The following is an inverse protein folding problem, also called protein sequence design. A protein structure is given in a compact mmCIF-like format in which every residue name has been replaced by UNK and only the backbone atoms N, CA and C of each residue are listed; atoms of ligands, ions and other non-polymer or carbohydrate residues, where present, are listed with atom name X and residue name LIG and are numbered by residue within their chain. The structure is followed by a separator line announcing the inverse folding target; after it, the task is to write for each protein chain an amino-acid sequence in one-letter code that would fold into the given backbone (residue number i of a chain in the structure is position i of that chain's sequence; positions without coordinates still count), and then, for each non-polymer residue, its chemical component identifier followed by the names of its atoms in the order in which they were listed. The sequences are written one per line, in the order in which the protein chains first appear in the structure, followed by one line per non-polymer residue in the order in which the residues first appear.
data_IF_601630676310
#
_entry.id   IF_601630676310
#
_cell.length_a   1.000
_cell.length_b   1.000
_cell.length_c   1.000
_cell.angle_alpha   90.00
_cell.angle_beta   90.00
_cell.angle_gamma   90.00
#
_symmetry.space_group_name_H-M   'P 1'
#
loop_
_entity.id
_entity.type
_entity.pdbx_description
1 polymer ?
#
# COMPACT_ATOMS: atom_id res chain seq x y z
N UNK A 1 22.25 -59.45 14.57
CA UNK A 1 22.95 -58.58 14.48
C UNK A 1 22.83 -57.33 15.54
N UNK A 2 23.48 -57.52 16.59
CA UNK A 2 23.85 -56.06 17.61
C UNK A 2 23.87 -54.86 17.00
N UNK A 3 22.53 -53.98 16.74
CA UNK A 3 22.48 -52.88 15.87
C UNK A 3 23.42 -52.16 16.41
N UNK A 4 24.14 -51.27 16.77
CA UNK A 4 25.05 -51.11 17.88
C UNK A 4 24.25 -48.97 18.11
N UNK A 5 23.94 -48.83 19.48
CA UNK A 5 23.30 -47.59 19.99
C UNK A 5 23.37 -46.59 19.46
N UNK A 6 24.22 -45.71 18.72
CA UNK A 6 24.19 -44.68 17.88
C UNK A 6 23.82 -45.26 16.71
N UNK A 7 23.53 -45.97 15.72
CA UNK A 7 22.97 -46.40 14.84
C UNK A 7 21.25 -46.38 15.17
N UNK A 8 20.91 -46.86 16.17
CA UNK A 8 19.32 -46.67 16.32
C UNK A 8 18.91 -45.33 16.74
N UNK A 9 19.72 -44.85 17.23
CA UNK A 9 19.36 -43.08 18.01
C UNK A 9 19.50 -42.37 16.45
N UNK A 10 20.50 -42.40 15.37
CA UNK A 10 20.73 -41.57 14.32
C UNK A 10 19.47 -42.14 13.36
N UNK A 11 18.85 -43.21 12.76
CA UNK A 11 17.65 -43.57 12.39
C UNK A 11 16.70 -43.34 13.19
N UNK A 12 15.81 -43.15 14.47
CA UNK A 12 14.98 -42.64 15.36
C UNK A 12 15.47 -40.98 14.74
N UNK A 13 16.17 -39.94 15.10
CA UNK A 13 16.63 -38.61 14.33
C UNK A 13 15.94 -39.00 13.59
N UNK A 14 16.44 -39.29 12.48
CA UNK A 14 16.25 -39.22 11.08
C UNK A 14 14.58 -39.21 10.61
N UNK A 15 13.53 -39.94 10.54
CA UNK A 15 12.53 -40.01 11.24
C UNK A 15 11.85 -39.09 11.34
N UNK A 16 12.32 -38.72 12.24
CA UNK A 16 11.69 -37.20 13.29
C UNK A 16 11.92 -35.92 12.51
N UNK A 17 13.10 -35.59 11.76
CA UNK A 17 13.51 -34.94 10.92
C UNK A 17 12.94 -34.92 8.97
N UNK A 18 12.57 -36.59 9.08
CA UNK A 18 11.54 -36.06 7.67
C UNK A 18 10.18 -35.84 8.21
N UNK A 19 9.81 -35.79 9.01
CA UNK A 19 8.77 -35.53 9.52
C UNK A 19 8.42 -33.54 9.33
N UNK A 20 9.71 -33.40 9.56
CA UNK A 20 10.27 -31.64 9.38
C UNK A 20 10.61 -31.55 8.07
N UNK A 21 10.96 -31.90 7.20
CA UNK A 21 11.30 -31.87 5.81
C UNK A 21 10.03 -31.98 4.81
N UNK A 22 9.13 -32.35 5.22
CA UNK A 22 7.88 -32.80 4.91
C UNK A 22 7.15 -31.10 5.10
N UNK A 23 7.08 -30.59 5.69
CA UNK A 23 6.91 -29.06 6.95
C UNK A 23 7.79 -28.50 5.61
N UNK A 24 8.97 -28.62 5.75
CA UNK A 24 9.71 -27.30 5.04
C UNK A 24 9.09 -27.50 3.92
N UNK A 25 9.30 -28.25 2.85
CA UNK A 25 8.64 -28.14 1.50
C UNK A 25 7.39 -27.67 1.58
N UNK A 26 6.48 -27.31 2.45
CA UNK A 26 5.37 -26.44 1.65
C UNK A 26 5.57 -24.89 2.40
N UNK A 27 6.08 -24.89 3.37
CA UNK A 27 7.28 -23.56 4.05
C UNK A 27 7.83 -22.76 3.07
N UNK A 28 8.87 -23.73 2.38
CA UNK A 28 9.81 -23.06 1.65
C UNK A 28 9.33 -21.95 0.94
N UNK A 29 8.66 -21.78 -0.20
CA UNK A 29 8.23 -21.09 -0.81
C UNK A 29 7.22 -19.75 -0.35
N UNK A 30 6.24 -20.31 0.82
CA UNK A 30 4.75 -19.59 1.04
C UNK A 30 5.81 -18.34 2.03
N UNK A 31 6.77 -18.85 2.84
CA UNK A 31 7.38 -18.29 3.75
C UNK A 31 7.65 -16.60 3.52
N UNK A 32 8.69 -16.49 1.97
CA UNK A 32 9.52 -15.17 1.31
C UNK A 32 8.16 -14.73 0.70
N UNK A 33 7.10 -15.20 -0.12
CA UNK A 33 6.03 -14.75 -0.63
C UNK A 33 4.98 -14.50 0.44
N UNK A 34 3.31 -15.44 0.42
CA UNK A 34 2.33 -15.13 1.06
C UNK A 34 2.56 -14.40 2.48
N UNK A 35 3.45 -15.43 3.00
CA UNK A 35 3.82 -14.94 4.77
C UNK A 35 4.12 -13.49 4.88
N UNK A 36 4.96 -13.07 4.25
CA UNK A 36 5.93 -11.91 4.12
C UNK A 36 5.42 -11.36 3.96
N UNK A 37 4.36 -10.90 2.94
CA UNK A 37 3.89 -10.15 1.41
C UNK A 37 2.41 -9.78 2.19
N UNK A 38 1.62 -10.89 2.33
CA UNK A 38 0.30 -11.00 2.39
C UNK A 38 -0.43 -10.99 3.77
N UNK A 39 0.54 -11.49 5.17
CA UNK A 39 -0.02 -11.46 6.18
C UNK A 39 0.24 -10.41 7.09
N UNK A 40 -0.83 -9.68 7.77
CA UNK A 40 -0.86 -8.91 9.62
C UNK A 40 0.16 -9.86 10.04
N UNK A 41 1.06 -9.68 10.94
CA UNK A 41 1.78 -10.06 11.71
C UNK A 41 2.04 -9.19 12.93
N UNK A 42 2.29 -10.06 14.31
CA UNK A 42 2.21 -9.16 15.23
C UNK A 42 4.13 -8.20 15.57
N UNK A 43 3.65 -7.21 15.67
CA UNK A 43 5.37 -6.87 16.45
C UNK A 43 6.29 -7.33 16.66
N UNK A 44 5.76 -8.51 17.56
CA UNK A 44 6.96 -9.46 18.54
C UNK A 44 6.99 -10.93 18.04
N UNK A 45 6.24 -11.31 16.65
CA UNK A 45 6.90 -12.35 15.27
C UNK A 45 8.09 -12.28 15.63
N UNK A 46 8.87 -13.26 15.68
CA UNK A 46 10.54 -13.52 15.24
C UNK A 46 10.89 -13.66 13.89
N UNK A 47 11.98 -13.34 13.65
CA UNK A 47 12.50 -13.11 12.41
C UNK A 47 12.44 -14.56 11.91
N UNK A 48 12.09 -15.00 10.39
CA UNK A 48 11.81 -16.30 9.90
C UNK A 48 12.61 -16.75 10.14
N UNK A 49 14.17 -16.43 10.11
CA UNK A 49 15.23 -17.40 10.42
C UNK A 49 15.24 -18.22 11.86
N UNK A 50 14.80 -17.53 13.24
CA UNK A 50 14.60 -18.36 13.66
C UNK A 50 13.99 -19.95 14.00
N UNK A 51 13.11 -19.80 13.36
CA UNK A 51 11.64 -21.05 13.14
C UNK A 51 13.14 -22.29 12.49
N UNK A 52 13.41 -22.12 11.57
CA UNK A 52 14.58 -22.94 11.24
C UNK A 52 15.57 -23.62 11.91
N UNK A 53 16.51 -23.78 13.07
CA UNK A 53 17.26 -24.12 13.94
C UNK A 53 16.44 -24.47 14.96
N UNK A 54 15.18 -23.94 15.61
CA UNK A 54 14.46 -24.64 16.44
C UNK A 54 13.61 -25.48 16.09
N UNK A 55 13.03 -25.65 14.93
CA UNK A 55 12.26 -27.04 15.19
C UNK A 55 13.97 -28.17 14.30
N UNK A 56 14.66 -27.79 13.42
CA UNK A 56 15.96 -28.88 13.43
C UNK A 56 16.13 -29.61 15.12
N UNK A 57 16.44 -28.72 15.99
CA UNK A 57 16.72 -28.64 17.31
C UNK A 57 15.78 -29.57 18.19
N UNK A 58 14.11 -28.83 17.62
CA UNK A 58 13.03 -30.11 18.70
C UNK A 58 12.83 -31.28 18.06
N UNK A 59 13.14 -31.65 16.04
CA UNK A 59 13.11 -32.66 15.82
C UNK A 59 13.80 -34.25 15.80
N UNK A 60 15.37 -33.44 16.08
CA UNK A 60 16.20 -34.10 16.73
C UNK A 60 16.12 -34.67 18.67
N UNK A 61 15.46 -34.11 19.47
CA UNK A 61 15.19 -33.94 20.94
C UNK A 61 13.90 -35.43 20.67
N UNK A 62 12.89 -34.87 19.85
CA UNK A 62 11.66 -35.91 19.23
C UNK A 62 12.31 -37.22 19.04
N UNK A 63 13.20 -37.36 17.67
CA UNK A 63 13.95 -38.81 17.54
C UNK A 63 14.73 -39.51 19.09
N UNK A 64 14.96 -38.69 19.67
CA UNK A 64 16.35 -39.37 20.49
C UNK A 64 15.08 -39.81 22.01
N UNK A 65 14.39 -38.79 22.26
CA UNK A 65 13.05 -39.28 23.27
C UNK A 65 12.06 -40.60 22.29
N UNK A 66 12.29 -40.61 21.38
CA UNK A 66 11.43 -42.12 20.54
C UNK A 66 12.18 -43.20 21.27
N UNK A 67 13.57 -42.96 20.49
CA UNK A 67 14.89 -43.66 20.95
C UNK A 67 14.80 -44.47 22.71
N UNK A 68 14.68 -43.09 23.09
CA UNK A 68 14.86 -43.90 24.91
C UNK A 68 13.50 -44.34 24.98
N UNK A 69 12.17 -44.22 24.69
CA UNK A 69 11.06 -44.99 25.20
C UNK A 69 11.29 -46.77 24.42
N UNK A 70 12.02 -46.36 23.57
CA UNK A 70 12.14 -47.92 22.25
C UNK A 70 12.95 -48.96 23.12
N UNK A 71 14.16 -47.94 23.32
CA UNK A 71 15.39 -48.56 24.23
C UNK A 71 14.89 -48.60 25.89
N UNK A 72 14.13 -48.24 26.36
CA UNK A 72 13.16 -49.02 27.59
C UNK A 72 13.07 -49.91 27.79
N UNK A 73 12.24 -50.35 26.78
CA UNK A 73 11.63 -51.80 26.38
C UNK A 73 12.78 -52.55 26.04
N UNK A 74 13.64 -52.99 25.20
CA UNK A 74 14.83 -53.81 25.33
C UNK A 74 15.62 -54.08 26.50
N UNK A 75 16.20 -52.49 27.24
CA UNK A 75 16.89 -53.21 28.17
C UNK A 75 15.81 -54.09 29.44
N UNK A 76 14.99 -53.96 29.35
CA UNK A 76 14.31 -54.20 30.86
C UNK A 76 13.49 -55.82 30.31
N UNK A 77 14.00 -56.22 28.72
CA UNK A 77 13.99 -57.74 28.35
C UNK A 77 14.30 -58.39 28.67
N UNK A 78 15.99 -58.28 29.86
CA UNK A 78 16.69 -59.22 29.49
C UNK A 78 16.50 -59.64 30.89
N UNK A 79 15.50 -59.48 31.52
CA UNK A 79 15.10 -59.92 33.26
C UNK A 79 14.10 -60.70 33.71
N UNK A 80 13.18 -60.66 32.70
CA UNK A 80 11.95 -61.64 33.38
C UNK A 80 10.58 -61.52 32.53
N UNK A 81 9.93 -62.79 32.32
CA UNK A 81 9.57 -63.60 31.64
C UNK A 81 7.68 -63.14 31.18
N UNK A 82 6.79 -62.97 31.87
CA UNK A 82 5.90 -62.37 32.04
C UNK A 82 5.07 -61.14 31.85
N UNK A 83 6.03 -59.95 32.67
CA UNK A 83 5.72 -58.74 32.46
C UNK A 83 6.43 -58.10 30.80
N UNK A 84 6.93 -58.89 29.92
CA UNK A 84 7.64 -59.16 28.68
C UNK A 84 6.68 -58.21 27.82
N UNK A 85 5.46 -58.75 27.82
CA UNK A 85 4.08 -58.65 26.83
C UNK A 85 3.06 -57.36 27.08
N UNK A 86 3.28 -57.09 28.39
CA UNK A 86 2.30 -55.85 28.46
C UNK A 86 3.08 -54.76 28.41
N UNK A 87 4.54 -54.58 29.02
CA UNK A 87 5.85 -53.64 28.97
C UNK A 87 5.47 -53.43 27.04
N UNK A 88 5.87 -54.43 26.27
CA UNK A 88 6.07 -54.14 24.93
C UNK A 88 4.93 -53.34 23.88
N UNK A 89 3.74 -54.18 24.63
CA UNK A 89 2.43 -53.88 24.44
C UNK A 89 2.27 -51.98 24.48
N UNK A 90 2.44 -51.20 26.02
CA UNK A 90 2.39 -50.47 25.83
C UNK A 90 3.36 -49.59 25.57
N UNK A 91 5.03 -49.75 25.12
CA UNK A 91 5.58 -49.06 24.45
C UNK A 91 5.19 -48.49 22.79
N UNK A 92 4.44 -50.10 22.45
CA UNK A 92 3.81 -49.71 20.84
C UNK A 92 3.02 -48.84 21.20
N UNK A 93 2.43 -49.02 22.25
CA UNK A 93 0.87 -48.17 21.57
C UNK A 93 1.57 -46.22 21.75
N UNK A 94 2.71 -46.29 22.75
CA UNK A 94 3.09 -45.07 22.99
C UNK A 94 3.65 -44.66 22.50
N UNK A 95 4.52 -45.31 21.33
CA UNK A 95 5.06 -45.13 19.95
C UNK A 95 4.06 -44.82 18.68
N UNK A 96 2.61 -45.49 18.48
CA UNK A 96 1.82 -45.41 18.04
C UNK A 96 1.32 -43.57 18.26
N UNK A 97 0.44 -43.47 19.49
CA UNK A 97 0.83 -41.64 19.85
C UNK A 97 1.33 -40.91 19.26
N UNK A 98 2.64 -41.41 19.42
CA UNK A 98 4.35 -40.47 18.89
C UNK A 98 3.72 -40.26 17.65
N UNK A 99 4.09 -41.35 16.72
CA UNK A 99 3.68 -40.91 15.53
C UNK A 99 2.22 -40.40 14.61
N UNK A 100 1.29 -40.48 15.46
CA UNK A 100 0.14 -39.42 15.03
C UNK A 100 0.50 -38.15 15.39
N UNK A 101 1.06 -37.72 16.82
CA UNK A 101 1.52 -36.51 17.06
C UNK A 101 2.71 -35.92 15.96
N UNK A 102 3.66 -36.85 15.67
CA UNK A 102 4.62 -36.57 14.39
C UNK A 102 3.63 -36.28 12.69
N UNK A 103 3.00 -37.16 12.73
CA UNK A 103 1.60 -36.96 11.44
C UNK A 103 0.89 -35.17 11.18
N UNK A 104 0.44 -34.94 13.11
CA UNK A 104 -0.68 -33.49 13.11
C UNK A 104 0.91 -32.51 12.62
N UNK A 105 2.39 -32.99 13.38
CA UNK A 105 2.87 -31.93 13.20
C UNK A 105 3.36 -31.70 11.75
N UNK A 106 3.36 -32.70 11.15
CA UNK A 106 3.52 -32.22 9.86
C UNK A 106 2.17 -31.65 9.22
N UNK A 107 1.17 -32.21 9.30
CA UNK A 107 -0.35 -31.45 8.58
C UNK A 107 -0.12 -30.12 9.07
N UNK A 108 0.46 -29.53 10.16
CA UNK A 108 -0.19 -28.02 10.57
C UNK A 108 0.73 -27.35 9.57
N UNK A 109 1.96 -28.07 9.15
CA UNK A 109 2.51 -27.31 7.41
C UNK A 109 2.30 -26.99 6.54
N UNK A 110 1.32 -28.25 5.98
CA UNK A 110 0.61 -28.16 5.04
C UNK A 110 -1.09 -27.22 5.00
N UNK A 111 -1.36 -27.21 6.50
CA UNK A 111 -2.87 -26.27 6.66
C UNK A 111 -2.69 -24.90 6.29
N UNK A 112 -1.19 -24.78 7.16
CA UNK A 112 -0.80 -22.89 7.32
C UNK A 112 -0.26 -22.43 6.19
N UNK A 113 0.92 -23.38 5.60
CA UNK A 113 1.32 -22.74 4.16
C UNK A 113 1.04 -23.17 3.01
N UNK A 114 0.57 -24.67 2.53
CA UNK A 114 -0.18 -25.38 1.41
C UNK A 114 -1.39 -24.80 0.97
N UNK A 115 -2.13 -24.95 2.38
CA UNK A 115 -3.40 -24.47 1.87
C UNK A 115 -3.66 -23.08 2.41
N UNK A 116 -2.68 -22.39 2.92
CA UNK A 116 -2.78 -20.94 3.32
C UNK A 116 -4.31 -20.47 3.98
N UNK A 117 -4.39 -21.28 4.85
CA UNK A 117 -5.71 -21.38 5.61
C UNK A 117 -4.97 -21.38 7.57
N UNK A 118 -4.95 -19.66 7.87
CA UNK A 118 -4.56 -19.64 9.34
C UNK A 118 -5.57 -20.22 10.27
N UNK A 119 -6.43 -20.33 9.89
CA UNK A 119 -7.76 -20.27 10.95
C UNK A 119 -8.15 -22.35 11.30
N UNK A 120 -7.69 -23.08 9.99
CA UNK A 120 -7.60 -24.56 9.96
C UNK A 120 -6.61 -24.79 11.00
N UNK A 121 -5.15 -24.31 10.27
CA UNK A 121 -4.12 -24.04 11.11
C UNK A 121 -4.23 -24.29 12.69
N UNK A 122 -4.99 -23.17 13.15
CA UNK A 122 -5.26 -22.99 14.88
C UNK A 122 -5.70 -24.14 15.33
N UNK A 123 -6.62 -24.54 14.39
CA UNK A 123 -7.84 -26.05 14.89
C UNK A 123 -7.19 -27.31 15.37
N UNK A 124 -5.81 -27.40 13.96
CA UNK A 124 -5.14 -28.31 14.04
C UNK A 124 -4.10 -28.20 15.19
N UNK A 125 -3.19 -26.92 15.27
CA UNK A 125 -2.24 -26.73 16.58
C UNK A 125 -2.81 -27.24 18.27
N UNK A 126 -3.74 -26.78 17.84
CA UNK A 126 -4.79 -27.43 19.21
C UNK A 126 -4.60 -28.80 19.17
N UNK A 127 -5.03 -29.62 18.60
CA UNK A 127 -5.10 -31.21 18.50
C UNK A 127 -3.72 -31.83 18.70
N UNK A 128 -2.79 -30.75 17.82
CA UNK A 128 -1.38 -31.07 18.27
C UNK A 128 -0.74 -30.83 19.47
N UNK A 129 -1.12 -29.94 20.13
CA UNK A 129 -0.89 -29.99 21.24
C UNK A 129 -1.48 -30.79 22.86
N UNK A 130 -2.28 -31.18 22.34
CA UNK A 130 -3.59 -32.04 23.03
C UNK A 130 -2.48 -33.76 22.36
N UNK A 131 -2.05 -34.03 21.52
CA UNK A 131 -1.04 -34.80 21.18
C UNK A 131 -0.15 -34.62 21.57
N UNK A 132 0.87 -33.66 22.14
CA UNK A 132 2.02 -33.49 22.93
C UNK A 132 1.83 -33.76 24.43
N UNK A 133 0.82 -33.36 24.95
CA UNK A 133 0.49 -33.37 26.14
C UNK A 133 0.63 -34.99 26.38
N UNK A 134 -0.34 -36.01 26.07
CA UNK A 134 -0.77 -37.04 25.83
C UNK A 134 0.40 -38.23 25.51
N UNK A 135 1.45 -37.78 24.54
CA UNK A 135 2.87 -38.22 24.59
C UNK A 135 3.49 -38.26 25.57
N UNK A 136 3.77 -37.55 25.82
CA UNK A 136 4.45 -36.35 27.53
C UNK A 136 4.04 -37.41 28.74
N UNK A 137 2.42 -37.83 28.72
CA UNK A 137 1.95 -38.36 30.05
C UNK A 137 2.13 -39.76 29.79
N UNK A 138 2.18 -40.67 28.60
CA UNK A 138 2.17 -42.18 28.29
C UNK A 138 4.21 -42.35 28.25
N UNK A 139 4.78 -41.21 27.77
CA UNK A 139 6.30 -41.16 28.29
C UNK A 139 6.61 -41.25 29.50
N UNK A 140 6.16 -40.49 30.30
CA UNK A 140 6.21 -40.39 32.01
C UNK A 140 6.58 -41.76 32.46
N UNK A 141 5.43 -42.87 32.31
CA UNK A 141 5.33 -43.94 32.80
C UNK A 141 6.11 -44.69 32.29
N UNK A 142 7.27 -44.63 31.11
CA UNK A 142 8.21 -45.49 30.78
C UNK A 142 9.18 -45.02 31.10
N UNK A 143 9.80 -43.75 30.96
CA UNK A 143 10.87 -43.06 30.62
C UNK A 143 11.08 -41.75 31.16
N UNK A 144 10.82 -41.29 31.96
CA UNK A 144 11.26 -39.64 32.43
C UNK A 144 12.22 -39.08 32.02
N UNK A 145 13.24 -39.44 31.40
CA UNK A 145 13.96 -38.63 31.05
C UNK A 145 13.39 -38.00 29.28
N UNK A 146 13.19 -38.93 28.61
CA UNK A 146 12.26 -38.83 27.40
C UNK A 146 10.74 -37.90 27.13
N UNK A 147 9.98 -38.28 28.31
CA UNK A 147 9.13 -36.88 29.00
C UNK A 147 9.95 -35.73 28.63
N UNK A 148 11.19 -35.50 30.26
CA UNK A 148 11.54 -34.11 30.28
C UNK A 148 11.56 -33.67 28.96
N UNK A 149 12.41 -34.37 27.59
CA UNK A 149 12.85 -33.99 26.91
C UNK A 149 11.42 -33.39 25.65
N UNK A 150 10.88 -33.40 25.53
CA UNK A 150 9.67 -33.46 25.36
C UNK A 150 9.08 -31.76 25.94
N UNK A 151 9.32 -31.40 26.97
CA UNK A 151 9.12 -30.20 27.75
C UNK A 151 9.64 -28.86 26.71
N UNK A 152 10.78 -28.50 25.99
CA UNK A 152 10.89 -27.78 24.80
C UNK A 152 9.92 -27.44 24.21
N UNK A 153 9.52 -28.57 23.29
CA UNK A 153 8.88 -29.06 22.45
C UNK A 153 6.94 -27.90 22.78
N UNK A 154 6.14 -29.03 23.96
CA UNK A 154 5.43 -28.16 24.15
C UNK A 154 5.04 -26.81 24.54
N UNK A 155 6.60 -25.89 25.10
CA UNK A 155 6.46 -24.87 25.13
C UNK A 155 6.59 -24.01 23.60
N UNK A 156 7.15 -24.63 23.46
CA UNK A 156 7.29 -23.98 21.98
C UNK A 156 6.37 -24.26 20.72
N UNK A 157 5.16 -25.19 21.02
CA UNK A 157 3.86 -24.98 20.26
C UNK A 157 3.25 -24.51 20.76
N UNK A 158 3.37 -24.03 22.14
CA UNK A 158 2.27 -22.98 22.99
C UNK A 158 1.98 -21.55 22.53
N UNK A 159 3.69 -21.22 22.33
CA UNK A 159 4.25 -20.09 21.51
C UNK A 159 3.59 -19.87 20.05
N UNK A 160 4.18 -21.25 19.20
CA UNK A 160 3.54 -21.34 18.29
C UNK A 160 1.52 -21.03 17.92
N UNK A 161 1.15 -21.33 19.03
CA UNK A 161 -0.23 -21.82 19.03
C UNK A 161 -0.86 -20.49 19.31
N UNK A 162 -0.68 -19.44 20.17
CA UNK A 162 -0.42 -18.11 20.76
C UNK A 162 -0.50 -17.15 18.98
N UNK A 163 0.36 -17.47 18.45
CA UNK A 163 1.03 -16.88 17.11
C UNK A 163 0.21 -17.07 16.07
N UNK A 164 0.01 -18.01 15.77
CA UNK A 164 -1.20 -18.73 15.00
C UNK A 164 -2.33 -18.39 14.76
N UNK A 165 -2.82 -18.22 16.02
CA UNK A 165 -4.21 -17.02 16.78
C UNK A 165 -3.67 -15.87 16.26
N UNK A 166 -3.01 -15.65 16.90
CA UNK A 166 -2.82 -14.39 16.63
C UNK A 166 -2.99 -13.41 15.47
N UNK A 167 -2.09 -14.21 14.77
CA UNK A 167 -1.64 -13.87 12.87
C UNK A 167 -3.22 -14.09 12.44
N UNK A 168 -4.12 -15.32 12.78
CA UNK A 168 -5.79 -15.74 12.38
C UNK A 168 -6.69 -14.44 12.81
N UNK A 169 -6.32 -13.92 13.86
CA UNK A 169 -7.08 -13.01 14.45
C UNK A 169 -6.89 -11.44 13.89
N UNK A 170 -5.68 -11.70 13.18
CA UNK A 170 -5.50 -10.14 12.88
C UNK A 170 -5.56 -9.88 11.40
N UNK A 171 -5.60 -11.21 10.46
CA UNK A 171 -6.25 -11.38 9.41
C UNK A 171 -7.93 -11.54 9.02
N UNK A 172 -8.07 -11.88 10.14
CA UNK A 172 -10.03 -12.16 9.84
C UNK A 172 -11.02 -10.87 9.73
N UNK A 173 -11.27 -11.11 8.73
CA UNK A 173 -12.19 -9.68 7.68
C UNK A 173 -11.06 -9.34 6.55
N UNK A 174 -11.27 -9.14 5.49
CA UNK A 174 -10.57 -8.83 4.35
C UNK A 174 -10.16 -7.20 4.30
N UNK A 175 -9.27 -6.92 5.65
CA UNK A 175 -8.44 -5.99 5.65
C UNK A 175 -7.05 -6.14 4.71
N UNK A 176 -7.13 -5.50 3.33
CA UNK A 176 -6.08 -5.40 2.36
C UNK A 176 -5.31 -4.13 3.61
N UNK A 177 -3.96 -4.87 3.19
CA UNK A 177 -3.41 -4.19 4.10
C UNK A 177 -2.45 -2.89 3.06
N UNK A 178 -3.59 -2.37 3.73
CA UNK A 178 -2.53 -0.49 2.65
C UNK A 178 -1.28 -0.56 2.79
N UNK A 179 -0.19 -0.61 2.20
CA UNK A 179 1.12 0.18 1.58
C UNK A 179 0.82 1.10 2.21
N UNK A 180 2.14 1.46 2.98
CA UNK A 180 2.13 2.98 3.38
C UNK A 180 3.14 3.35 2.37
N UNK A 181 2.38 4.50 1.96
CA UNK A 181 2.54 5.19 0.54
C UNK A 181 2.63 6.56 0.89
N UNK A 182 4.05 7.02 -0.08
CA UNK A 182 4.73 8.19 0.18
C UNK A 182 3.77 9.21 0.26
N UNK A 183 3.87 10.40 0.96
CA UNK A 183 2.95 11.63 1.00
C UNK A 183 3.11 12.44 -0.22
N UNK A 184 3.44 11.66 -1.40
CA UNK A 184 3.85 12.84 -2.61
C UNK A 184 2.05 13.22 -2.70
N UNK A 185 1.82 14.31 -3.27
CA UNK A 185 0.51 14.61 -4.20
C UNK A 185 0.71 15.12 -4.92
N UNK A 186 -0.17 14.41 -6.36
CA UNK A 186 -0.29 14.85 -7.58
C UNK A 186 -1.38 15.83 -8.07
N UNK A 187 -1.27 16.82 -8.50
CA UNK A 187 -2.17 18.10 -8.98
C UNK A 187 -3.50 17.87 -9.38
N UNK A 188 -4.21 17.76 -9.16
CA UNK A 188 -5.58 17.25 -10.39
C UNK A 188 -6.00 18.29 -11.69
N UNK A 189 -6.52 18.01 -12.57
CA UNK A 189 -7.00 19.18 -13.46
C UNK A 189 -7.58 19.99 -13.08
N UNK A 190 -8.78 19.75 -12.24
CA UNK A 190 -9.25 19.44 -11.05
C UNK A 190 -8.83 20.91 -9.83
N UNK A 191 -7.24 21.36 -9.84
CA UNK A 191 -6.74 22.35 -8.96
C UNK A 191 -6.75 21.58 -7.35
N UNK A 192 -7.67 20.41 -7.10
CA UNK A 192 -6.99 19.69 -6.07
C UNK A 192 -6.14 18.67 -6.11
N UNK A 193 -5.67 18.09 -5.30
CA UNK A 193 -4.49 16.95 -5.29
C UNK A 193 -5.24 15.71 -4.25
N UNK A 194 -4.18 14.76 -5.15
CA UNK A 194 -4.04 13.64 -4.68
C UNK A 194 -3.27 12.80 -4.39
N UNK A 195 -3.28 12.18 -3.51
CA UNK A 195 -2.52 11.00 -2.69
C UNK A 195 -1.98 9.84 -3.46
N UNK A 196 -1.34 9.21 -2.92
CA UNK A 196 -1.28 7.51 -3.48
C UNK A 196 -1.75 7.03 -2.73
N UNK A 197 -2.36 6.29 -3.51
CA UNK A 197 -3.54 4.90 -2.13
C UNK A 197 -3.77 3.59 -3.33
N UNK A 198 -4.46 2.53 -2.48
CA UNK A 198 -4.42 1.37 -2.62
C UNK A 198 -3.27 0.40 -2.78
N UNK A 199 -3.16 -0.66 -3.07
CA UNK A 199 -1.78 -1.70 -3.47
C UNK A 199 -0.59 -2.16 -3.18
N UNK A 200 -1.10 -0.70 -4.20
CA UNK A 200 0.51 -0.35 -5.42
C UNK A 200 0.96 0.70 -5.10
N UNK A 201 0.20 1.73 -4.33
CA UNK A 201 1.01 3.03 -4.37
C UNK A 201 0.68 4.07 -5.63
N UNK A 202 -0.72 3.86 -6.21
CA UNK A 202 -0.59 4.78 -7.65
C UNK A 202 -1.05 5.54 -6.81
N UNK A 203 -1.28 6.85 -7.50
CA UNK A 203 -1.91 8.57 -7.34
C UNK A 203 -3.48 7.75 -7.61
N UNK A 204 -4.40 8.09 -6.53
CA UNK A 204 -5.94 8.12 -6.49
C UNK A 204 -5.81 8.80 -7.95
N UNK A 205 -7.43 8.39 -8.37
CA UNK A 205 -7.73 8.82 -9.66
C UNK A 205 -8.24 10.69 -9.68
N UNK A 206 -8.05 11.27 -10.21
CA UNK A 206 -8.52 12.78 -10.20
C UNK A 206 -10.12 12.35 -10.10
N UNK A 207 -10.69 13.71 -9.23
CA UNK A 207 -12.61 13.47 -9.39
C UNK A 207 -12.35 14.34 -10.54
N UNK A 208 -14.16 14.13 -11.21
CA UNK A 208 -14.42 13.81 -12.84
C UNK A 208 -14.68 15.68 -12.71
N UNK A 209 -14.27 16.49 -13.38
CA UNK A 209 -13.93 17.89 -13.35
C UNK A 209 -15.81 18.00 -13.98
N UNK A 210 -16.46 18.99 -12.91
CA UNK A 210 -17.88 19.77 -13.79
C UNK A 210 -17.50 21.27 -14.21
N UNK A 211 -17.83 21.82 -14.77
CA UNK A 211 -17.71 23.12 -15.47
C UNK A 211 -18.84 23.57 -15.29
N UNK A 212 -18.94 24.65 -14.65
CA UNK A 212 -20.62 25.58 -15.13
C UNK A 212 -19.72 26.73 -16.57
N UNK A 213 -20.33 26.90 -17.39
CA UNK A 213 -19.79 28.10 -18.42
C UNK A 213 -21.05 29.18 -18.74
N UNK A 214 -21.57 29.04 -17.35
CA UNK A 214 -22.86 30.11 -16.99
C UNK A 214 -22.26 31.48 -17.01
N UNK A 215 -22.19 32.39 -17.69
CA UNK A 215 -22.18 34.05 -17.67
C UNK A 215 -22.65 34.19 -16.48
N UNK A 216 -22.09 34.61 -15.82
CA UNK A 216 -22.35 35.77 -14.26
C UNK A 216 -22.14 37.51 -14.79
N UNK A 217 -22.52 38.12 -13.73
CA UNK A 217 -22.33 39.37 -13.57
C UNK A 217 -21.28 40.01 -12.24
N UNK A 218 -20.35 40.46 -13.33
CA UNK A 218 -19.66 41.83 -11.83
C UNK A 218 -19.78 42.91 -11.90
N UNK A 219 -20.10 43.70 -10.99
CA UNK A 219 -20.18 44.71 -10.31
C UNK A 219 -19.53 45.57 -9.38
N UNK A 220 -18.64 46.59 -10.43
CA UNK A 220 -17.69 47.12 -8.93
C UNK A 220 -18.35 48.47 -8.90
N UNK A 221 -19.20 48.92 -7.74
CA UNK A 221 -19.96 50.11 -7.82
C UNK A 221 -18.68 51.44 -7.71
N UNK A 222 -18.00 51.19 -6.99
CA UNK A 222 -16.75 52.48 -6.69
C UNK A 222 -16.57 52.45 -7.82
N UNK A 223 -15.78 51.87 -9.07
CA UNK A 223 -15.48 52.49 -10.51
C UNK A 223 -16.55 52.47 -11.34
N UNK A 224 -17.67 52.35 -10.74
CA UNK A 224 -19.06 52.49 -11.09
C UNK A 224 -18.99 51.74 -12.64
N UNK A 225 -18.92 50.53 -12.67
CA UNK A 225 -18.76 49.31 -13.98
C UNK A 225 -19.19 48.11 -13.73
N UNK A 226 -20.17 47.39 -14.82
CA UNK A 226 -21.03 46.18 -14.51
C UNK A 226 -20.19 45.80 -15.68
N UNK A 227 -20.06 44.12 -15.77
CA UNK A 227 -19.36 43.15 -16.85
C UNK A 227 -19.99 41.98 -16.51
N UNK A 228 -19.80 40.90 -17.90
CA UNK A 228 -20.38 39.60 -17.76
C UNK A 228 -19.31 39.02 -18.01
N UNK A 229 -19.02 37.83 -17.09
CA UNK A 229 -17.79 37.14 -17.33
C UNK A 229 -18.14 35.58 -17.02
N UNK A 230 -17.71 34.48 -18.16
CA UNK A 230 -17.81 32.80 -17.47
C UNK A 230 -17.32 32.57 -16.16
N UNK A 231 -18.24 31.58 -15.14
CA UNK A 231 -17.89 31.41 -14.15
C UNK A 231 -16.67 30.42 -13.82
N UNK A 232 -16.58 29.72 -15.06
CA UNK A 232 -15.38 28.73 -15.48
C UNK A 232 -14.96 28.86 -16.84
N UNK A 233 -13.78 28.96 -17.68
CA UNK A 233 -13.42 28.42 -18.70
C UNK A 233 -13.47 27.52 -19.43
N UNK A 234 -14.50 26.77 -19.00
CA UNK A 234 -14.59 25.41 -19.92
C UNK A 234 -13.93 24.11 -20.09
N UNK A 235 -12.40 24.50 -19.28
CA UNK A 235 -11.01 23.63 -19.77
C UNK A 235 -10.79 22.92 -18.85
N UNK A 236 -9.93 21.78 -19.30
CA UNK A 236 -9.57 20.94 -17.93
C UNK A 236 -8.06 20.91 -17.34
N UNK A 237 -7.34 21.34 -17.74
CA UNK A 237 -5.92 22.01 -17.58
C UNK A 237 -5.59 22.89 -17.61
N UNK A 238 -6.12 24.28 -17.81
CA UNK A 238 -6.69 25.30 -17.48
C UNK A 238 -7.53 26.32 -16.74
N UNK A 239 -7.42 27.28 -15.85
CA UNK A 239 -8.16 27.89 -14.83
C UNK A 239 -8.10 28.81 -14.47
N UNK A 240 -9.41 29.94 -14.81
CA UNK A 240 -9.03 31.65 -14.07
C UNK A 240 -8.54 30.75 -12.46
N UNK A 241 -7.73 31.90 -12.37
CA UNK A 241 -7.46 32.08 -10.45
C UNK A 241 -7.54 33.40 -10.19
N UNK A 242 -7.19 34.68 -10.05
CA UNK A 242 -7.58 36.13 -9.82
C UNK A 242 -8.83 36.31 -11.44
N UNK A 243 -10.07 35.87 -10.26
CA UNK A 243 -11.46 35.91 -11.59
C UNK A 243 -12.54 36.31 -10.25
N UNK A 244 -13.79 36.87 -10.75
CA UNK A 244 -13.44 37.90 -12.48
C UNK A 244 -12.87 38.78 -12.47
N UNK A 245 -12.37 39.40 -13.69
CA UNK A 245 -11.21 40.29 -13.92
C UNK A 245 -10.95 41.44 -13.58
N UNK A 246 -9.56 42.06 -12.63
CA UNK A 246 -9.84 43.36 -11.94
C UNK A 246 -9.69 44.52 -12.94
N UNK A 247 -10.47 45.24 -12.60
CA UNK A 247 -10.79 46.40 -13.89
C UNK A 247 -9.91 47.90 -12.96
N UNK A 248 -9.10 48.44 -13.83
CA UNK A 248 -8.74 49.58 -13.72
C UNK A 248 -8.93 50.67 -14.38
N UNK A 249 -9.19 51.95 -14.31
CA UNK A 249 -9.71 53.11 -15.01
C UNK A 249 -8.78 53.87 -14.96
N UNK A 250 -8.01 54.48 -15.92
CA UNK A 250 -7.40 55.42 -15.58
C UNK A 250 -7.80 56.76 -17.19
N UNK A 251 -7.52 57.90 -17.26
CA UNK A 251 -7.70 58.82 -17.71
C UNK A 251 -5.89 59.18 -18.25
N UNK A 252 -5.84 58.96 -19.46
CA UNK A 252 -4.45 60.03 -20.28
C UNK A 252 -4.18 58.98 -21.62
N UNK A 253 -3.46 59.49 -22.46
CA UNK A 253 -3.14 58.83 -23.84
C UNK A 253 -2.98 57.50 -23.84
N UNK A 254 -3.78 56.30 -24.78
CA UNK A 254 -3.13 55.05 -25.00
C UNK A 254 -2.15 55.04 -25.88
N UNK A 255 -1.36 54.81 -25.43
CA UNK A 255 -0.11 54.21 -25.32
C UNK A 255 0.74 52.49 -25.80
N UNK A 256 0.56 52.03 -26.79
CA UNK A 256 1.24 50.59 -26.66
C UNK A 256 1.93 50.38 -27.75
N UNK A 257 3.37 49.72 -26.82
CA UNK A 257 4.91 49.89 -27.65
C UNK A 257 4.41 48.36 -27.26
N UNK A 258 5.46 47.64 -28.43
CA UNK A 258 6.35 46.30 -28.01
C UNK A 258 7.33 46.19 -27.11
N UNK A 259 7.47 45.64 -26.01
CA UNK A 259 8.29 45.83 -24.99
C UNK A 259 8.60 44.95 -23.91
N UNK A 260 9.70 44.35 -23.40
CA UNK A 260 9.71 43.07 -22.38
C UNK A 260 9.93 42.29 -22.74
N UNK A 261 9.66 41.04 -21.77
CA UNK A 261 9.59 39.65 -21.94
C UNK A 261 8.84 38.97 -21.05
N UNK A 262 8.06 37.68 -21.12
CA UNK A 262 6.95 37.40 -20.03
C UNK A 262 7.42 36.69 -19.14
N UNK A 263 8.99 36.46 -18.74
CA UNK A 263 9.73 36.42 -18.05
C UNK A 263 10.12 37.14 -16.74
N UNK A 264 9.76 38.44 -17.03
CA UNK A 264 10.65 39.78 -16.42
C UNK A 264 9.53 40.43 -15.46
N UNK A 265 9.60 40.92 -14.65
CA UNK A 265 8.57 41.50 -13.99
C UNK A 265 7.90 42.57 -14.26
N UNK A 266 8.66 43.27 -15.12
CA UNK A 266 7.70 43.67 -16.24
C UNK A 266 6.53 43.70 -17.29
N UNK A 267 6.61 41.82 -17.39
CA UNK A 267 5.93 41.18 -18.52
C UNK A 267 6.57 41.58 -19.70
N UNK A 268 5.75 40.74 -20.72
CA UNK A 268 5.70 41.48 -22.33
C UNK A 268 4.59 42.08 -22.46
N UNK A 269 4.96 43.61 -22.98
CA UNK A 269 3.76 44.35 -23.54
C UNK A 269 3.34 44.24 -25.09
N UNK A 270 2.45 43.86 -26.28
CA UNK A 270 2.51 44.16 -27.28
C UNK A 270 0.53 44.51 -27.42
N UNK A 271 0.89 44.88 -29.00
CA UNK A 271 -0.50 44.99 -29.63
C UNK A 271 -0.48 44.08 -29.65
N UNK A 272 -2.13 43.86 -29.45
CA UNK A 272 -2.79 42.49 -30.02
C UNK A 272 -4.56 43.15 -30.59
N UNK A 273 -4.67 42.53 -31.70
CA UNK A 273 -5.68 43.10 -32.50
C UNK A 273 -6.72 41.40 -32.45
N UNK A 274 -8.03 41.76 -31.71
CA UNK A 274 -9.05 40.68 -31.70
C UNK A 274 -10.46 41.21 -32.51
N UNK A 275 -10.44 40.36 -33.65
CA UNK A 275 -11.54 41.19 -34.53
C UNK A 275 -11.23 42.62 -35.19
N UNK A 276 -11.88 43.60 -34.42
CA UNK A 276 -11.70 44.98 -35.09
C UNK A 276 -11.48 45.82 -33.69
N UNK A 277 -11.31 45.04 -32.84
CA UNK A 277 -10.56 46.02 -31.51
C UNK A 277 -8.74 46.02 -31.39
N UNK A 278 -8.76 46.90 -31.06
CA UNK A 278 -6.56 47.16 -30.73
C UNK A 278 -6.79 47.15 -29.38
N UNK A 279 -6.28 46.12 -28.49
CA UNK A 279 -5.87 45.60 -27.41
C UNK A 279 -4.24 45.71 -27.28
N UNK A 280 -3.72 46.49 -25.84
CA UNK A 280 -2.47 46.53 -25.40
C UNK A 280 -2.41 45.13 -24.33
N UNK A 281 -1.92 44.68 -24.42
CA UNK A 281 -1.69 42.85 -24.07
C UNK A 281 -0.53 43.03 -23.53
N UNK A 282 -0.41 42.86 -21.57
CA UNK A 282 0.68 42.77 -20.87
C UNK A 282 0.31 40.89 -20.03
N UNK A 283 1.87 40.19 -20.31
CA UNK A 283 1.66 39.11 -20.58
C UNK A 283 2.97 38.60 -19.24
N UNK A 284 2.38 38.05 -17.45
CA UNK A 284 3.58 38.04 -16.70
C UNK A 284 3.68 36.44 -16.82
N UNK A 285 4.53 35.54 -16.77
CA UNK A 285 4.35 34.14 -16.72
C UNK A 285 5.13 33.62 -15.29
N UNK A 286 4.42 33.64 -14.53
CA UNK A 286 4.96 32.66 -13.58
C UNK A 286 5.01 30.98 -13.23
N UNK A 287 6.33 30.83 -12.78
CA UNK A 287 6.42 29.09 -12.46
C UNK A 287 6.21 28.77 -10.91
N UNK A 288 4.97 27.97 -10.89
CA UNK A 288 5.16 27.43 -9.31
C UNK A 288 4.50 25.83 -9.38
N UNK A 289 5.37 25.20 -7.99
CA UNK A 289 5.34 23.60 -8.01
C UNK A 289 3.62 23.05 -8.51
N UNK A 290 4.27 22.60 -9.71
CA UNK A 290 3.19 21.59 -10.56
C UNK A 290 2.08 22.80 -11.31
N UNK A 291 2.40 23.75 -11.58
CA UNK A 291 1.58 24.34 -12.12
C UNK A 291 2.04 26.11 -12.96
N UNK A 292 1.81 26.55 -14.26
CA UNK A 292 2.30 28.30 -14.70
C UNK A 292 0.98 28.68 -14.38
N UNK A 293 1.13 30.31 -14.19
CA UNK A 293 0.26 31.22 -14.15
C UNK A 293 0.97 32.01 -14.53
N UNK A 294 -0.11 32.68 -15.86
CA UNK A 294 0.05 33.14 -16.55
C UNK A 294 -0.96 35.09 -16.47
N UNK A 295 -0.31 35.81 -15.98
CA UNK A 295 -1.75 36.79 -15.57
C UNK A 295 -1.49 37.58 -17.25
N UNK A 296 -2.61 38.42 -17.63
CA UNK A 296 -3.16 39.35 -18.32
C UNK A 296 -3.42 40.11 -18.27
N UNK A 297 -2.98 41.04 -18.65
CA UNK A 297 -3.53 42.75 -18.23
C UNK A 297 -3.89 42.89 -19.73
N UNK A 298 -5.14 43.68 -19.94
CA UNK A 298 -6.02 44.07 -21.48
C UNK A 298 -6.30 45.28 -21.38
N UNK A 299 -5.39 46.17 -22.17
CA UNK A 299 -5.74 47.44 -21.89
C UNK A 299 -6.22 48.11 -23.27
N UNK A 300 -7.58 48.55 -23.26
CA UNK A 300 -8.35 49.18 -24.31
C UNK A 300 -8.82 50.64 -23.79
N UNK A 301 -8.38 51.44 -25.16
CA UNK A 301 -9.51 52.65 -25.14
C UNK A 301 -11.01 53.06 -25.11
N UNK A 302 -11.11 54.22 -24.26
CA UNK A 302 -12.60 53.92 -24.23
C UNK A 302 -13.35 55.68 -24.00
N UNK A 303 -12.89 55.92 -25.60
CA UNK A 303 -13.00 57.71 -25.18
C UNK A 303 -11.94 57.92 -24.24
N UNK A 304 -11.85 59.12 -23.52
CA UNK A 304 -10.88 60.08 -22.97
C UNK A 304 -9.98 59.04 -21.64
N UNK A 305 -10.70 57.84 -21.86
CA UNK A 305 -10.00 56.75 -20.70
C UNK A 305 -9.54 55.67 -21.36
N UNK A 306 -8.67 54.82 -20.50
CA UNK A 306 -8.26 53.24 -20.77
C UNK A 306 -8.51 52.74 -19.78
N UNK A 307 -9.29 51.59 -19.76
CA UNK A 307 -10.02 50.35 -19.49
C UNK A 307 -8.91 49.35 -19.15
N UNK A 308 -8.49 48.95 -17.77
CA UNK A 308 -7.36 47.50 -17.82
C UNK A 308 -8.44 46.56 -17.39
N UNK A 309 -8.15 45.34 -17.95
CA UNK A 309 -8.39 44.26 -17.38
C UNK A 309 -7.72 42.75 -17.04
N UNK A 310 -7.68 43.17 -15.87
CA UNK A 310 -6.16 41.71 -15.64
C UNK A 310 -6.66 40.68 -15.06
N UNK A 311 -6.25 39.68 -15.23
CA UNK A 311 -6.94 38.57 -15.27
C UNK A 311 -5.70 37.05 -15.30
N UNK A 312 -6.04 35.96 -13.85
CA UNK A 312 -4.55 35.54 -14.03
C UNK A 312 -5.58 33.85 -14.67
N UNK A 313 -4.64 33.23 -15.45
CA UNK A 313 -4.81 31.94 -15.95
C UNK A 313 -3.85 31.20 -15.22
N UNK A 314 -4.23 29.89 -14.62
CA UNK A 314 -3.50 29.21 -13.81
C UNK A 314 -3.66 27.56 -15.12
N UNK A 315 -2.17 27.46 -15.46
CA UNK A 315 -2.10 25.92 -16.18
C UNK A 315 -1.32 25.05 -15.80
N UNK A 316 -1.86 23.53 -15.27
CA UNK A 316 -1.11 22.69 -14.89
C UNK A 316 0.50 22.45 -15.69
N UNK A 317 1.44 21.79 -15.11
CA UNK A 317 2.42 21.55 -16.29
C UNK A 317 1.86 19.73 -16.50
N UNK A 318 1.99 20.06 -18.04
CA UNK A 318 1.26 18.62 -18.49
C UNK A 318 2.16 17.64 -18.32
N UNK A 319 3.64 17.63 -18.15
CA UNK A 319 4.67 16.68 -17.55
C UNK A 319 4.71 15.84 -16.37
N UNK A 320 3.44 16.57 -16.01
CA UNK A 320 2.79 15.70 -14.51
C UNK A 320 1.96 14.73 -14.87
N UNK A 321 1.57 14.46 -15.98
CA UNK A 321 0.81 13.35 -16.52
C UNK A 321 1.04 12.40 -17.40
N UNK A 322 0.64 10.92 -17.54
CA UNK A 322 1.54 10.20 -18.20
C UNK A 322 0.16 10.22 -19.39
N UNK A 323 0.34 9.02 -20.76
CA UNK A 323 -0.15 9.32 -21.27
C UNK A 323 -1.80 8.86 -21.37
N UNK A 324 -2.79 8.90 -22.34
CA UNK A 324 -2.80 10.20 -22.87
C UNK A 324 -3.30 11.56 -22.47
N UNK A 325 -3.22 11.84 -21.19
CA UNK A 325 -3.66 12.96 -20.52
C UNK A 325 -2.43 14.04 -20.53
N UNK A 326 -1.01 13.43 -20.70
CA UNK A 326 -0.36 14.74 -21.36
C UNK A 326 -0.20 15.08 -22.74
N UNK A 327 -0.81 14.70 -23.66
CA UNK A 327 -1.10 14.95 -24.97
C UNK A 327 -2.71 15.67 -25.15
N UNK A 328 -3.20 15.55 -24.19
CA UNK A 328 -4.39 15.96 -24.01
C UNK A 328 -4.19 17.73 -23.52
N UNK A 329 -3.61 17.46 -22.48
CA UNK A 329 -3.11 18.46 -21.48
C UNK A 329 -2.22 19.92 -22.54
N UNK A 330 -1.34 19.05 -23.48
CA UNK A 330 -0.84 20.25 -24.27
C UNK A 330 -1.50 20.77 -25.36
N UNK A 331 -2.50 19.75 -26.18
CA UNK A 331 -3.37 20.12 -26.98
C UNK A 331 -4.51 21.17 -26.35
N UNK A 332 -4.82 21.12 -25.49
CA UNK A 332 -5.83 22.23 -24.63
C UNK A 332 -5.01 23.36 -24.73
N UNK A 333 -4.02 23.42 -24.35
CA UNK A 333 -2.92 24.62 -24.22
C UNK A 333 -2.77 25.02 -25.34
N UNK A 334 -2.33 24.38 -26.35
CA UNK A 334 -2.10 25.49 -27.87
C UNK A 334 -3.70 25.58 -28.44
N UNK A 335 -4.70 25.03 -28.05
CA UNK A 335 -5.65 25.37 -28.50
C UNK A 335 -6.75 26.56 -27.73
N UNK A 336 -6.56 27.00 -26.56
CA UNK A 336 -7.01 27.76 -25.94
C UNK A 336 -7.31 28.64 -26.02
N UNK A 337 -8.09 29.77 -26.64
CA UNK A 337 -8.53 30.80 -27.02
C UNK A 337 -8.78 32.00 -26.21
N UNK A 338 -7.91 31.97 -24.96
CA UNK A 338 -8.13 32.86 -23.77
C UNK A 338 -8.63 34.58 -24.31
N UNK A 339 -7.92 35.02 -25.01
CA UNK A 339 -8.03 36.25 -25.73
C UNK A 339 -9.53 36.56 -26.54
N UNK A 340 -10.50 35.51 -27.02
CA UNK A 340 -11.08 35.77 -27.45
C UNK A 340 -12.66 35.83 -25.98
N UNK A 341 -11.73 34.98 -24.61
CA UNK A 341 -12.85 34.92 -23.50
C UNK A 341 -12.69 36.52 -23.45
N UNK A 342 -11.80 37.30 -23.07
CA UNK A 342 -11.39 38.26 -22.88
C UNK A 342 -11.90 39.40 -23.53
N UNK A 343 -11.58 39.77 -24.96
CA UNK A 343 -12.34 40.36 -26.13
C UNK A 343 -14.07 40.31 -25.46
N UNK A 344 -14.71 39.06 -25.34
CA UNK A 344 -16.16 38.88 -24.92
C UNK A 344 -16.57 39.46 -23.82
N UNK A 345 -15.79 39.11 -22.74
CA UNK A 345 -15.75 40.17 -21.56
C UNK A 345 -15.98 41.83 -21.26
N UNK A 346 -15.16 42.18 -22.42
CA UNK A 346 -14.88 43.47 -22.19
C UNK A 346 -15.73 44.45 -22.95
N UNK A 347 -16.32 43.72 -24.19
CA UNK A 347 -17.63 43.55 -24.95
C UNK A 347 -19.02 43.96 -24.15
N UNK A 348 -19.52 43.51 -22.92
CA UNK A 348 -19.85 43.54 -22.27
C UNK A 348 -19.81 44.59 -21.08
N UNK A 349 -18.77 45.14 -20.99
CA UNK A 349 -18.49 46.36 -19.92
C UNK A 349 -18.98 47.71 -19.83
N UNK A 350 -19.59 48.39 -18.81
CA UNK A 350 -20.63 49.32 -19.42
C UNK A 350 -20.42 49.76 -17.74
N UNK A 351 -20.30 51.41 -17.97
CA UNK A 351 -20.51 51.94 -16.90
C UNK A 351 -21.93 52.40 -16.16
N UNK A 352 -22.06 52.33 -14.98
CA UNK A 352 -23.31 52.17 -14.16
C UNK A 352 -23.48 53.77 -14.03
N UNK A 353 -24.82 54.18 -14.36
CA UNK A 353 -25.17 55.28 -14.55
C UNK A 353 -25.44 56.03 -13.51
#
# INVERSE_FOLDING_TARGET
MKFNTALKVFVAIIIAELAGVIGLFFAANSVSTWYATQLVRPSWNPSSWVFGPVWITLYAMMGITSYLVWSAATKRTMEGGVQKASLRKRVRGALTIYGMQLALNAAWSIIFFGLRSPGWAFVEIVFLWIAIVATIGVFWRISKPAAWLLVPYILWVSFAGYLNYTIWSLNQGGSTVQPYCTMEAKVCPDGSSVGRSGPKCEFAACPESRYDTTWKTATDEEKGITFRYPEDLGTTYMRAYDWPPQVAITNGPFECTDAGSEIERAGRTHPWKIDDRTYCVTEVVQGAAGSMYTQYAYAVERGPQVWIFTATVRATQCGNYDEPHMTECQAERDTFDFDTVMDRIIRTATTIR
#
